data_IF_704823368133
#
_entry.id   IF_704823368133
#
_cell.length_a   1.000
_cell.length_b   1.000
_cell.length_c   1.000
_cell.angle_alpha   90.00
_cell.angle_beta   90.00
_cell.angle_gamma   90.00
#
_symmetry.space_group_name_H-M   'P 1'
#
loop_
_entity.id
_entity.type
_entity.pdbx_description
1 polymer ?
#
# COMPACT_ATOMS: atom_id res chain seq x y z
N UNK A 1 -6.54 -2.33 -7.58
CA UNK A 1 -7.58 -2.82 -6.25
C UNK A 1 -7.54 -2.12 -5.58
N UNK A 2 -8.35 -1.95 -4.48
CA UNK A 2 -8.94 -1.23 -3.25
C UNK A 2 -8.39 -1.91 -2.02
N UNK A 3 -7.37 -1.71 -1.16
CA UNK A 3 -7.21 -2.37 -0.24
C UNK A 3 -6.41 -1.44 1.43
N UNK A 4 -6.78 -2.44 2.65
CA UNK A 4 -6.13 -1.18 3.35
C UNK A 4 -4.67 -2.17 4.49
N UNK A 5 -3.99 -0.95 4.06
CA UNK A 5 -2.44 -0.68 4.30
C UNK A 5 -1.95 -0.09 5.53
N UNK A 6 -1.18 -0.36 6.06
CA UNK A 6 -0.50 0.63 7.59
C UNK A 6 0.64 1.44 6.51
N UNK A 7 0.40 2.91 6.89
CA UNK A 7 1.01 3.82 5.53
C UNK A 7 2.23 4.55 6.63
N UNK A 8 3.39 4.75 6.17
CA UNK A 8 4.23 5.95 6.81
C UNK A 8 3.89 7.37 6.10
N UNK A 9 3.19 7.93 6.61
CA UNK A 9 3.67 9.61 5.88
C UNK A 9 4.33 10.46 6.30
N UNK A 10 4.89 10.19 7.55
CA UNK A 10 6.02 11.09 8.52
C UNK A 10 7.05 9.76 9.09
N UNK A 11 8.37 10.20 9.37
CA UNK A 11 9.11 10.09 9.75
C UNK A 11 8.52 9.90 11.53
N UNK A 12 9.42 8.85 12.63
CA UNK A 12 8.91 8.89 13.48
C UNK A 12 7.36 8.91 14.10
N UNK A 13 6.47 9.40 13.01
CA UNK A 13 5.08 8.71 13.81
C UNK A 13 5.00 7.68 13.43
N UNK A 14 3.43 7.39 14.25
CA UNK A 14 2.84 5.82 14.21
C UNK A 14 2.24 5.68 12.37
N UNK A 15 2.54 3.95 12.39
CA UNK A 15 1.76 4.29 11.16
C UNK A 15 0.30 4.34 11.10
N UNK A 16 -0.13 5.01 9.66
CA UNK A 16 -1.98 4.95 9.75
C UNK A 16 -2.53 3.99 8.78
N UNK A 17 -3.59 3.48 9.25
CA UNK A 17 -4.19 2.57 8.29
C UNK A 17 -5.31 3.43 7.69
N UNK A 18 -4.83 3.44 6.29
CA UNK A 18 -5.87 4.20 5.36
C UNK A 18 -6.34 2.90 3.87
N UNK A 19 -6.98 3.26 3.28
CA UNK A 19 -7.48 2.60 1.99
C UNK A 19 -6.65 3.00 1.14
N UNK A 20 -5.44 2.64 0.34
CA UNK A 20 -4.60 2.36 -0.74
C UNK A 20 -5.14 1.68 -2.44
N UNK A 21 -4.58 2.00 -3.28
CA UNK A 21 -5.22 1.65 -4.88
C UNK A 21 -3.56 1.39 -5.58
N UNK A 22 -3.96 -0.38 -5.18
CA UNK A 22 -3.14 -0.47 -5.86
C UNK A 22 -3.22 -1.09 -7.56
N UNK A 23 -2.11 -0.56 -8.05
CA UNK A 23 -2.66 -1.13 -9.90
C UNK A 23 -1.95 -2.51 -9.76
N UNK A 24 -2.55 -3.07 -10.87
CA UNK A 24 -2.15 -4.98 -11.42
C UNK A 24 -0.67 -4.85 -11.60
N UNK A 25 0.01 -6.17 -11.07
CA UNK A 25 1.25 -6.45 -11.28
C UNK A 25 1.73 -6.35 -13.26
N UNK A 26 2.75 -5.99 -13.51
CA UNK A 26 3.71 -5.95 -14.41
C UNK A 26 3.81 -7.25 -15.11
N UNK A 27 4.23 -7.22 -16.20
CA UNK A 27 4.98 -8.62 -16.83
C UNK A 27 6.07 -8.59 -15.86
N UNK A 28 6.26 -10.23 -15.51
CA UNK A 28 6.96 -10.71 -14.25
C UNK A 28 7.00 -10.17 -13.12
N UNK A 29 5.83 -9.57 -12.59
CA UNK A 29 5.42 -9.35 -11.57
C UNK A 29 4.84 -10.31 -10.63
N UNK A 30 4.47 -10.41 -9.42
CA UNK A 30 3.46 -11.03 -8.61
C UNK A 30 2.75 -10.00 -7.98
N UNK A 31 1.34 -10.00 -7.82
CA UNK A 31 0.90 -9.05 -6.58
C UNK A 31 0.75 -9.80 -5.85
N UNK A 32 0.52 -9.76 -4.39
CA UNK A 32 0.44 -11.01 -3.29
C UNK A 32 -0.52 -9.71 -2.25
#
# INVERSE_FOLDING_TARGET
>A
MRTRAAVAVEAGKPLEIMEVNLDGPRAGEVLV
#
